data_IF_204197874716
#
_entry.id   IF_204197874716
#
_cell.length_a   1.000
_cell.length_b   1.000
_cell.length_c   1.000
_cell.angle_alpha   90.00
_cell.angle_beta   90.00
_cell.angle_gamma   90.00
#
_symmetry.space_group_name_H-M   'P 1'
#
loop_
_entity.id
_entity.type
_entity.pdbx_description
1 polymer ?
#
# COMPACT_ATOMS: atom_id res chain seq x y z
N UNK A 1 -14.42 10.10 -10.22
CA UNK A 1 -13.59 9.30 -10.02
C UNK A 1 -14.82 8.32 -8.69
N UNK A 2 -14.69 6.69 -9.25
CA UNK A 2 -15.71 6.07 -8.27
C UNK A 2 -14.63 6.16 -6.45
N UNK A 3 -15.78 5.77 -5.61
CA UNK A 3 -15.62 6.18 -4.46
C UNK A 3 -15.75 4.62 -3.50
N UNK A 4 -14.53 4.54 -2.62
CA UNK A 4 -14.86 3.18 -1.93
C UNK A 4 -16.23 3.39 -0.99
N UNK A 5 -16.32 4.51 -1.18
CA UNK A 5 -18.30 4.08 0.08
C UNK A 5 -19.70 3.70 -0.77
N UNK A 6 -19.30 3.10 -2.35
CA UNK A 6 -19.40 2.05 -2.98
C UNK A 6 -19.85 0.79 -2.97
N UNK A 7 -18.88 0.32 -1.66
CA UNK A 7 -18.39 -1.09 -1.19
C UNK A 7 -19.32 -0.60 0.55
N UNK A 8 -20.20 -1.21 0.96
CA UNK A 8 -21.27 -1.11 2.14
C UNK A 8 -20.16 -2.10 2.94
N UNK A 9 -20.56 -1.47 4.48
CA UNK A 9 -19.88 -2.42 5.78
C UNK A 9 -20.19 -3.95 5.49
N UNK A 10 -21.75 -4.03 5.19
CA UNK A 10 -22.13 -5.98 4.91
C UNK A 10 -21.32 -6.25 3.81
N UNK A 11 -20.79 -5.75 3.08
CA UNK A 11 -19.86 -6.34 2.31
C UNK A 11 -18.43 -6.23 2.32
N UNK A 12 -17.86 -5.87 3.28
CA UNK A 12 -16.35 -5.98 4.11
C UNK A 12 -16.18 -7.12 4.02
N UNK A 13 -16.94 -8.13 4.90
CA UNK A 13 -16.34 -9.28 5.62
C UNK A 13 -16.09 -10.48 4.10
N UNK A 14 -17.41 -10.29 3.06
CA UNK A 14 -17.32 -10.92 2.29
C UNK A 14 -15.93 -10.70 1.17
N UNK A 15 -15.77 -9.50 0.81
CA UNK A 15 -14.62 -9.33 0.34
C UNK A 15 -13.18 -9.86 1.03
N UNK A 16 -13.18 -9.57 2.15
CA UNK A 16 -11.64 -9.92 2.73
C UNK A 16 -11.71 -11.68 2.75
N UNK A 17 -13.17 -12.19 2.78
CA UNK A 17 -12.87 -14.25 2.54
C UNK A 17 -12.91 -14.13 1.34
N UNK A 18 -13.11 -13.47 0.38
CA UNK A 18 -12.82 -13.80 -0.71
C UNK A 18 -11.02 -13.39 -1.30
N UNK A 19 -10.52 -12.72 -0.82
CA UNK A 19 -9.37 -12.40 -0.80
C UNK A 19 -8.39 -13.29 -0.05
N UNK A 20 -9.15 -13.84 0.72
CA UNK A 20 -7.99 -15.02 1.73
C UNK A 20 -8.23 -16.02 0.78
N UNK A 21 -9.13 -16.46 0.40
CA UNK A 21 -9.66 -17.66 -0.56
C UNK A 21 -9.34 -17.99 -1.60
N UNK A 22 -9.35 -16.92 -2.55
CA UNK A 22 -8.83 -16.57 -4.27
C UNK A 22 -7.45 -15.91 -4.70
N UNK A 23 -7.69 -15.33 -3.58
CA UNK A 23 -5.86 -14.34 -4.07
C UNK A 23 -4.87 -15.04 -3.51
N UNK A 24 -4.53 -15.49 -4.56
CA UNK A 24 -3.17 -16.58 -4.35
C UNK A 24 -2.57 -17.05 -2.80
N UNK A 25 -3.66 -18.08 -3.09
CA UNK A 25 -3.63 -18.71 -1.35
C UNK A 25 -1.77 -18.93 -0.96
N UNK A 26 -0.94 -19.67 -2.05
CA UNK A 26 0.65 -19.98 -2.02
C UNK A 26 1.36 -18.57 -2.58
N UNK A 27 0.95 -17.38 -2.17
CA UNK A 27 2.01 -16.43 -3.01
C UNK A 27 2.89 -16.07 -1.59
N UNK A 28 4.19 -16.58 -2.08
CA UNK A 28 5.36 -16.18 -0.96
C UNK A 28 5.33 -14.41 -0.44
N UNK A 29 5.03 -14.13 -1.26
CA UNK A 29 4.76 -12.41 -0.84
C UNK A 29 3.64 -11.72 0.58
N UNK A 30 2.71 -13.15 1.12
CA UNK A 30 1.88 -13.11 2.15
C UNK A 30 2.47 -13.25 2.62
N UNK A 31 3.00 -14.30 3.47
CA UNK A 31 4.09 -14.76 4.36
C UNK A 31 5.73 -13.83 4.37
N UNK A 32 6.24 -13.39 3.38
CA UNK A 32 6.87 -12.06 4.22
C UNK A 32 6.64 -11.15 4.31
N UNK A 33 5.47 -10.52 3.89
CA UNK A 33 4.53 -9.68 4.65
C UNK A 33 4.53 -9.53 6.29
N UNK A 34 3.73 -10.66 6.42
CA UNK A 34 3.47 -11.08 7.79
C UNK A 34 4.58 -11.03 8.67
N UNK A 35 5.80 -11.51 8.18
CA UNK A 35 6.78 -11.73 9.20
C UNK A 35 7.46 -10.50 8.78
N UNK A 36 7.31 -9.09 8.18
CA UNK A 36 7.91 -7.91 7.66
C UNK A 36 7.26 -6.91 9.09
N UNK A 37 6.05 -7.33 9.01
CA UNK A 37 5.05 -6.47 10.30
C UNK A 37 5.69 -7.20 11.62
N UNK A 38 6.30 -7.68 12.09
CA UNK A 38 7.21 -8.18 12.99
C UNK A 38 7.96 -7.25 13.27
N UNK A 39 8.65 -6.54 12.28
CA UNK A 39 10.18 -5.86 12.81
C UNK A 39 10.08 -4.81 13.29
N UNK A 40 10.89 -4.21 13.90
CA UNK A 40 10.70 -3.00 14.78
C UNK A 40 12.15 -2.53 14.48
N UNK A 41 13.06 -2.63 13.90
CA UNK A 41 14.73 -2.34 13.22
C UNK A 41 14.38 -1.55 11.75
N UNK A 42 13.45 -0.54 12.12
CA UNK A 42 13.76 0.52 10.77
C UNK A 42 14.64 0.46 10.02
N UNK A 43 15.11 0.47 8.70
CA UNK A 43 15.89 1.06 7.78
C UNK A 43 17.18 -0.16 8.45
N UNK A 44 17.18 -1.16 8.90
CA UNK A 44 18.33 -2.05 8.99
C UNK A 44 18.54 -2.69 7.77
N UNK A 45 19.63 -3.05 7.34
CA UNK A 45 20.36 -3.82 6.19
C UNK A 45 18.49 -4.75 5.75
N UNK A 46 18.83 -5.61 7.24
CA UNK A 46 17.88 -6.45 7.01
C UNK A 46 16.48 -6.24 6.58
N UNK A 47 16.13 -5.28 7.13
CA UNK A 47 14.47 -4.20 7.10
C UNK A 47 14.67 -4.24 5.77
N UNK A 48 15.52 -3.44 4.88
CA UNK A 48 15.82 -3.08 3.32
C UNK A 48 16.14 -4.05 2.83
N UNK A 49 16.49 -5.19 2.66
CA UNK A 49 16.53 -6.35 1.86
C UNK A 49 14.82 -7.02 2.04
N UNK A 50 14.18 -7.13 2.69
CA UNK A 50 13.48 -7.97 3.46
C UNK A 50 12.05 -6.87 2.83
N UNK A 51 12.59 -5.31 2.67
CA UNK A 51 11.25 -5.21 1.84
C UNK A 51 11.25 -4.91 0.17
N UNK A 52 12.67 -5.19 0.01
CA UNK A 52 13.10 -5.45 -1.49
C UNK A 52 12.44 -6.59 -2.27
N UNK A 53 12.66 -7.62 -1.43
CA UNK A 53 12.35 -9.21 -1.54
C UNK A 53 10.75 -9.01 -1.48
N UNK A 54 10.07 -8.39 -0.53
CA UNK A 54 8.76 -8.08 -1.06
C UNK A 54 8.02 -7.68 -1.98
N UNK A 55 9.15 -6.88 -2.37
CA UNK A 55 8.59 -5.87 -3.83
C UNK A 55 8.54 -6.35 -5.20
N UNK A 56 9.64 -7.40 -4.83
CA UNK A 56 9.71 -8.37 -6.07
C UNK A 56 9.00 -9.35 -6.37
N UNK A 57 8.42 -9.99 -4.87
CA UNK A 57 6.97 -11.08 -4.96
C UNK A 57 5.64 -10.14 -4.93
N UNK A 58 5.97 -9.00 -5.07
CA UNK A 58 4.66 -8.27 -5.43
C UNK A 58 4.38 -7.85 -6.20
N UNK A 59 5.93 -8.31 -7.32
CA UNK A 59 5.83 -8.23 -9.13
C UNK A 59 6.23 -7.28 -9.10
N UNK A 60 6.95 -6.18 -8.56
CA UNK A 60 7.50 -4.97 -8.80
C UNK A 60 8.80 -4.88 -9.54
N UNK A 61 9.13 -6.02 -10.06
CA UNK A 61 10.32 -6.58 -10.77
C UNK A 61 10.29 -7.67 -11.82
N UNK A 62 9.15 -6.78 -12.83
CA UNK A 62 8.40 -7.94 -13.86
C UNK A 62 8.31 -7.03 -15.32
N UNK A 63 7.46 -7.91 -15.90
CA UNK A 63 7.50 -7.22 -17.31
C UNK A 63 6.91 -5.71 -17.23
N UNK A 64 7.57 -4.52 -17.41
CA UNK A 64 6.84 -3.11 -17.24
C UNK A 64 7.03 -2.83 -15.78
N UNK A 65 8.21 -3.26 -14.97
CA UNK A 65 8.21 -2.51 -13.55
C UNK A 65 9.47 -3.09 -13.39
N UNK A 66 10.70 -2.52 -13.41
CA UNK A 66 12.04 -2.78 -12.45
C UNK A 66 12.27 -1.96 -11.74
N UNK A 67 12.57 -2.85 -10.64
CA UNK A 67 13.54 -2.05 -9.65
C UNK A 67 15.06 -1.52 -9.77
N UNK A 68 15.29 -0.37 -9.16
CA UNK A 68 16.74 -0.31 -9.06
C UNK A 68 17.32 -1.42 -8.49
N UNK A 69 18.90 -1.69 -8.59
CA UNK A 69 20.05 -2.87 -8.53
C UNK A 69 19.36 -2.62 -6.93
N UNK A 70 19.75 -3.21 -6.06
CA UNK A 70 19.48 -3.45 -4.69
C UNK A 70 20.34 -1.97 -3.70
N UNK A 71 21.93 -1.91 -4.35
CA UNK A 71 22.40 -1.13 -3.58
C UNK A 71 22.36 0.18 -3.82
N UNK A 72 21.53 0.82 -5.23
CA UNK A 72 20.72 2.01 -5.64
C UNK A 72 19.60 2.19 -4.62
N UNK A 73 18.89 1.32 -4.92
CA UNK A 73 17.21 1.30 -4.21
C UNK A 73 17.60 1.37 -2.13
N UNK A 74 18.96 0.98 -1.90
CA UNK A 74 19.16 1.22 -0.56
C UNK A 74 19.57 2.57 -0.14
N UNK A 75 20.15 2.97 -1.01
CA UNK A 75 20.97 4.06 -1.13
C UNK A 75 19.80 5.09 -1.05
N UNK A 76 19.09 4.91 -1.76
CA UNK A 76 17.98 6.32 -1.68
C UNK A 76 16.69 6.13 -0.71
N UNK A 77 16.85 4.72 0.17
CA UNK A 77 15.90 5.15 1.28
C UNK A 77 16.93 5.54 2.34
N UNK A 78 18.45 5.49 2.37
CA UNK A 78 19.48 5.72 3.36
C UNK A 78 19.42 7.50 3.38
N UNK A 79 19.21 7.63 2.01
CA UNK A 79 19.00 9.32 1.65
C UNK A 79 18.14 10.29 2.54
N UNK A 80 16.63 9.26 2.59
CA UNK A 80 15.87 9.97 3.11
C UNK A 80 15.48 9.51 4.39
N UNK A 81 16.58 8.61 5.14
CA UNK A 81 16.39 8.13 6.53
C UNK A 81 15.18 9.24 7.62
N UNK A 82 16.17 10.38 7.54
CA UNK A 82 15.26 11.48 8.34
C UNK A 82 14.12 12.39 7.98
N UNK A 83 13.52 11.75 6.71
CA UNK A 83 11.82 12.33 6.79
C UNK A 83 11.32 10.77 7.10
N UNK A 84 11.43 9.86 6.14
CA UNK A 84 10.87 8.36 7.26
C UNK A 84 10.66 8.60 8.54
N UNK A 85 11.92 8.59 8.99
CA UNK A 85 11.66 8.70 10.73
C UNK A 85 10.99 9.76 11.42
N UNK A 86 11.08 10.78 10.58
CA UNK A 86 10.13 11.87 11.23
C UNK A 86 8.80 11.61 11.22
N UNK A 87 8.56 10.64 10.03
CA UNK A 87 6.53 10.35 9.79
C UNK A 87 6.28 8.79 10.62
N UNK A 88 7.50 7.76 11.04
CA UNK A 88 7.50 7.08 11.96
C UNK A 88 6.94 7.39 13.12
N UNK A 89 7.68 8.39 13.83
CA UNK A 89 7.80 8.58 14.79
C UNK A 89 6.50 9.61 15.47
N UNK A 90 5.91 10.39 14.50
CA UNK A 90 4.30 10.88 14.82
C UNK A 90 3.27 9.66 15.06
N UNK A 91 3.78 8.40 14.89
CA UNK A 91 2.42 7.11 14.78
C UNK A 91 1.19 7.34 14.60
N UNK A 92 1.48 7.87 13.35
CA UNK A 92 0.24 8.38 12.71
C UNK A 92 -0.80 7.41 12.15
N UNK A 93 -2.52 7.20 12.29
CA UNK A 93 -2.95 6.44 11.53
C UNK A 93 -3.70 6.89 10.45
N UNK A 94 -4.37 6.32 9.44
CA UNK A 94 -4.90 6.73 8.24
C UNK A 94 -6.12 7.10 8.78
N UNK A 95 -6.99 6.47 9.77
CA UNK A 95 -8.67 6.78 9.99
C UNK A 95 -8.19 8.29 10.73
N UNK A 96 -7.29 8.57 12.02
CA UNK A 96 -7.17 9.61 12.64
C UNK A 96 -6.63 10.48 12.28
N UNK A 97 -5.65 10.58 11.33
CA UNK A 97 -5.23 11.96 11.25
C UNK A 97 -5.85 13.46 10.19
N UNK A 98 -5.23 14.09 10.62
CA UNK A 98 -5.59 15.50 9.30
C UNK A 98 -4.10 15.20 8.30
N UNK A 99 -4.71 14.13 7.14
CA UNK A 99 -4.43 13.33 6.57
C UNK A 99 -3.41 14.86 5.65
N UNK A 100 -4.69 15.90 5.27
CA UNK A 100 -4.21 17.01 4.52
C UNK A 100 -2.73 17.67 5.18
N UNK A 101 -2.33 17.99 6.64
CA UNK A 101 -1.55 18.42 6.95
C UNK A 101 0.02 17.81 6.83
N UNK A 102 -0.14 16.34 6.34
CA UNK A 102 0.99 15.65 6.00
C UNK A 102 1.00 15.33 4.77
N UNK A 103 0.33 16.59 3.50
CA UNK A 103 0.16 16.09 2.32
C UNK A 103 1.60 16.29 1.60
N UNK A 104 2.31 17.61 2.09
CA UNK A 104 3.89 17.96 1.96
C UNK A 104 4.86 16.75 1.97
N UNK A 105 4.76 16.59 3.41
CA UNK A 105 5.75 15.27 4.05
C UNK A 105 5.66 14.37 2.96
N UNK A 106 4.57 13.45 2.70
CA UNK A 106 4.31 12.35 2.16
C UNK A 106 4.73 12.65 0.20
N UNK A 107 4.37 13.83 0.06
CA UNK A 107 4.91 14.68 -1.64
C UNK A 107 6.42 14.45 -1.61
N UNK A 108 6.91 14.95 -0.23
CA UNK A 108 8.38 15.17 -0.63
C UNK A 108 9.22 14.03 -0.44
N UNK A 109 8.63 12.82 0.06
CA UNK A 109 9.16 11.50 0.55
C UNK A 109 8.65 10.91 -0.90
N UNK A 110 7.09 10.83 -1.38
CA UNK A 110 7.44 10.14 -2.50
C UNK A 110 8.22 10.88 -3.89
N UNK A 111 8.31 12.23 -4.10
CA UNK A 111 9.22 12.38 -4.87
C UNK A 111 10.80 12.31 -5.02
N UNK A 112 11.05 11.99 -4.23
CA UNK A 112 12.13 11.92 -3.59
C UNK A 112 13.44 10.67 -3.84
N UNK A 113 12.05 9.75 -3.32
CA UNK A 113 12.66 8.33 -3.60
C UNK A 113 13.09 8.00 -5.89
N UNK A 114 14.25 7.08 -5.70
CA UNK A 114 14.45 6.51 -6.98
C UNK A 114 14.52 5.06 -6.86
N UNK A 115 13.33 4.40 -7.41
CA UNK A 115 13.78 3.00 -6.50
C UNK A 115 13.22 2.17 -7.81
N UNK A 116 13.30 2.79 -9.05
CA UNK A 116 13.04 1.86 -10.59
C UNK A 116 13.75 2.86 -11.86
N UNK A 117 14.52 1.36 -12.27
CA UNK A 117 14.69 1.77 -13.44
C UNK A 117 13.91 1.74 -14.91
N UNK A 118 13.64 3.04 -15.35
CA UNK A 118 12.89 3.20 -16.65
C UNK A 118 11.26 2.36 -16.42
N UNK A 119 10.81 3.34 -16.26
CA UNK A 119 9.21 3.08 -15.95
C UNK A 119 8.01 4.34 -15.73
N UNK A 120 7.78 5.24 -16.41
CA UNK A 120 7.13 6.54 -15.88
C UNK A 120 5.83 6.17 -14.93
N UNK A 121 4.70 5.17 -15.45
CA UNK A 121 3.76 4.26 -14.33
C UNK A 121 4.06 3.70 -13.82
N UNK A 122 4.78 2.79 -13.85
CA UNK A 122 5.10 1.73 -12.70
C UNK A 122 5.55 2.51 -11.26
N UNK A 123 5.95 3.81 -11.33
CA UNK A 123 6.41 4.07 -10.50
C UNK A 123 5.80 4.44 -9.22
N UNK A 124 4.25 4.87 -9.56
CA UNK A 124 3.13 4.90 -8.85
C UNK A 124 2.66 3.61 -8.05
N UNK A 125 2.37 2.59 -8.39
CA UNK A 125 2.55 1.29 -7.85
C UNK A 125 3.63 1.11 -6.79
N UNK A 126 4.77 0.91 -7.51
CA UNK A 126 5.94 0.87 -6.33
C UNK A 126 6.22 1.33 -5.10
N UNK A 127 5.83 2.90 -5.32
CA UNK A 127 5.99 4.26 -4.85
C UNK A 127 4.94 4.20 -3.27
N UNK A 128 3.97 3.32 -3.69
CA UNK A 128 2.90 3.16 -2.70
C UNK A 128 3.07 2.10 -1.93
N UNK A 129 3.52 1.35 -2.34
CA UNK A 129 3.83 -0.10 -1.88
C UNK A 129 5.00 0.25 -1.04
N UNK A 130 6.20 0.54 -1.73
CA UNK A 130 7.31 0.92 -0.47
C UNK A 130 6.98 1.98 0.95
N UNK A 131 6.14 3.13 0.14
CA UNK A 131 5.34 3.49 1.31
C UNK A 131 4.36 3.17 2.12
N UNK A 132 3.97 2.14 2.21
CA UNK A 132 2.86 1.39 3.19
C UNK A 132 4.22 0.91 3.51
N UNK A 133 5.00 -0.12 3.11
CA UNK A 133 6.26 -1.12 4.52
C UNK A 133 7.04 -0.06 4.86
N UNK A 134 7.19 1.45 4.38
CA UNK A 134 7.92 2.20 5.55
C UNK A 134 6.65 2.99 6.35
N UNK A 135 5.58 2.97 5.86
CA UNK A 135 4.17 3.82 7.15
C UNK A 135 2.95 2.86 6.94
N UNK A 136 2.87 1.63 7.24
CA UNK A 136 1.96 0.89 7.26
C UNK A 136 0.54 1.25 7.58
N UNK A 137 0.67 1.83 8.64
CA UNK A 137 -0.96 2.34 9.43
C UNK A 137 -1.11 3.44 8.52
N UNK A 138 -0.54 4.53 7.93
CA UNK A 138 -0.86 5.50 7.19
C UNK A 138 -1.07 5.57 5.41
N UNK A 139 -0.09 4.51 4.89
CA UNK A 139 -0.26 4.71 3.67
C UNK A 139 -0.83 2.82 3.22
N UNK A 140 -1.66 2.89 2.40
CA UNK A 140 -2.42 2.04 1.37
C UNK A 140 -1.51 1.49 0.27
N UNK A 141 -0.77 0.04 0.51
CA UNK A 141 -0.38 -0.24 -1.10
C UNK A 141 -1.67 -0.40 -2.27
N UNK A 142 -1.29 0.33 -3.19
CA UNK A 142 -1.95 0.19 -4.49
C UNK A 142 -1.33 -0.62 -5.72
N UNK A 143 -2.10 -1.16 -6.41
CA UNK A 143 -1.84 -1.98 -7.63
C UNK A 143 -2.41 -1.51 -8.34
N UNK A 144 -2.00 -2.45 -10.15
CA UNK A 144 -2.99 -2.11 -11.21
C UNK A 144 -3.80 -2.42 -11.74
N UNK A 145 -4.59 -3.72 -10.86
CA UNK A 145 -5.22 -4.79 -11.39
C UNK A 145 -6.17 -4.22 -10.71
N UNK A 146 -6.37 -4.00 -9.01
CA UNK A 146 -7.36 -3.62 -7.96
C UNK A 146 -7.36 -2.69 -7.92
N UNK A 147 -6.82 -2.11 -7.42
CA UNK A 147 -6.73 -0.37 -7.07
C UNK A 147 -7.33 0.19 -8.24
N UNK A 148 -6.27 0.00 -9.42
CA UNK A 148 -6.60 1.30 -10.45
C UNK A 148 -7.72 0.89 -11.31
N UNK A 149 -8.17 -0.32 -11.28
CA UNK A 149 -9.07 -0.83 -12.15
C UNK A 149 -10.83 -0.21 -10.92
N UNK A 150 -10.58 -0.15 -10.25
CA UNK A 150 -11.47 0.60 -9.16
C UNK A 150 -11.57 1.84 -9.31
N UNK A 151 -10.13 2.43 -9.24
CA UNK A 151 -10.32 3.87 -9.55
C UNK A 151 -10.03 4.42 -10.99
N UNK A 152 -10.95 4.18 -11.88
CA UNK A 152 -10.42 4.25 -13.06
C UNK A 152 -10.03 5.30 -13.69
N UNK A 153 -8.66 5.96 -14.60
CA UNK A 153 -7.88 6.65 -15.12
C UNK A 153 -7.15 6.78 -15.16
N UNK A 154 -6.01 7.55 -16.26
CA UNK A 154 -4.99 7.36 -16.79
C UNK A 154 -3.96 7.39 -15.68
N UNK A 155 -2.93 6.58 -15.20
CA UNK A 155 -1.66 7.22 -14.17
C UNK A 155 -1.09 8.14 -15.08
N UNK A 156 -0.79 9.47 -14.50
CA UNK A 156 -0.12 10.46 -15.18
C UNK A 156 1.50 10.13 -15.61
N UNK A 157 2.64 10.65 -16.75
CA UNK A 157 3.29 9.90 -16.83
C UNK A 157 4.33 11.12 -15.52
N UNK A 158 4.44 12.42 -15.28
CA UNK A 158 4.64 13.48 -14.70
C UNK A 158 4.79 12.98 -13.23
N UNK A 159 5.95 13.22 -12.50
CA UNK A 159 5.38 12.56 -10.91
C UNK A 159 5.05 13.30 -9.90
N UNK A 160 4.78 14.74 -10.31
CA UNK A 160 3.83 15.53 -9.40
C UNK A 160 2.29 15.13 -9.59
N UNK A 161 2.36 14.93 -10.51
CA UNK A 161 0.33 14.78 -10.80
C UNK A 161 0.69 13.42 -10.97
N UNK A 162 1.48 12.04 -10.65
CA UNK A 162 1.17 11.10 -10.07
C UNK A 162 1.03 10.77 -8.84
N UNK A 163 1.63 11.63 -7.78
CA UNK A 163 1.25 12.53 -6.54
C UNK A 163 0.26 12.72 -6.70
N UNK A 164 -0.68 13.60 -7.14
CA UNK A 164 -1.65 14.28 -7.27
C UNK A 164 -2.76 13.21 -7.26
N UNK A 165 -2.77 12.33 -8.16
CA UNK A 165 -3.32 11.16 -8.15
C UNK A 165 -3.74 10.27 -6.76
N UNK A 166 -2.32 9.77 -6.61
CA UNK A 166 -1.92 8.93 -5.53
C UNK A 166 -3.07 9.45 -4.16
N UNK A 167 -2.91 10.74 -3.81
CA UNK A 167 -3.54 11.86 -3.02
C UNK A 167 -4.78 11.49 -2.94
N UNK A 168 -5.80 12.11 -4.10
CA UNK A 168 -7.02 11.53 -4.30
C UNK A 168 -7.53 10.39 -4.36
N UNK A 169 -6.86 9.36 -4.37
CA UNK A 169 -7.35 7.67 -4.00
C UNK A 169 -7.42 7.64 -2.56
N UNK A 170 -6.24 8.31 -1.66
CA UNK A 170 -5.89 8.06 -0.49
C UNK A 170 -6.78 8.45 0.53
N UNK A 171 -7.11 9.91 -0.19
CA UNK A 171 -8.57 10.69 0.51
C UNK A 171 -9.78 9.65 0.74
N UNK A 172 -9.73 9.15 -0.88
CA UNK A 172 -11.06 8.65 -0.57
C UNK A 172 -11.06 7.23 0.64
N UNK A 173 -10.04 6.46 0.35
CA UNK A 173 -9.42 5.77 1.34
C UNK A 173 -9.19 5.61 2.75
N UNK A 174 -9.20 7.14 3.15
CA UNK A 174 -9.34 7.69 4.23
C UNK A 174 -10.44 8.08 5.03
N UNK A 175 -11.12 8.77 3.91
CA UNK A 175 -12.92 8.77 4.18
C UNK A 175 -13.38 7.48 4.69
N UNK A 176 -13.13 6.71 3.46
CA UNK A 176 -13.92 4.99 3.67
C UNK A 176 -12.91 4.76 5.60
N UNK A 177 -11.44 4.96 5.60
CA UNK A 177 -11.74 3.94 7.01
C UNK A 177 -11.62 5.03 8.01
N UNK A 178 -12.60 6.35 7.96
CA UNK A 178 -12.87 6.97 9.24
C UNK A 178 -14.09 6.53 9.23
N UNK A 179 -15.12 6.46 8.18
CA UNK A 179 -16.56 5.65 8.42
C UNK A 179 -16.97 4.37 8.43
N UNK A 180 -15.72 3.52 8.48
CA UNK A 180 -15.93 2.10 8.91
C UNK A 180 -14.97 1.51 10.13
N UNK A 181 -14.24 2.51 10.76
CA UNK A 181 -12.79 2.50 11.79
C UNK A 181 -13.22 1.09 12.47
N UNK A 182 -14.71 0.93 12.97
CA UNK A 182 -14.71 -0.41 13.41
C UNK A 182 -14.62 -1.58 13.16
N UNK A 183 -14.85 -2.00 12.34
CA UNK A 183 -15.22 -3.57 11.48
C UNK A 183 -14.05 -3.61 10.79
N UNK A 184 -13.27 -2.27 10.63
CA UNK A 184 -12.05 -2.40 9.78
C UNK A 184 -10.70 -2.88 10.87
N UNK A 185 -10.74 -2.26 12.04
CA UNK A 185 -10.26 -2.57 13.24
C UNK A 185 -10.66 -4.24 13.66
N UNK A 186 -11.75 -4.47 13.85
CA UNK A 186 -12.37 -6.09 13.84
C UNK A 186 -11.36 -6.85 12.88
N UNK A 187 -11.33 -6.80 11.46
CA UNK A 187 -11.04 -7.38 10.86
C UNK A 187 -8.89 -7.77 10.69
N UNK A 188 -8.51 -6.54 11.80
CA UNK A 188 -7.26 -6.69 12.10
C UNK A 188 -7.01 -7.35 12.57
N UNK A 189 -7.64 -7.82 14.51
CA UNK A 189 -8.07 -8.27 15.30
C UNK A 189 -8.17 -10.36 14.41
N UNK A 190 -9.20 -10.37 13.88
CA UNK A 190 -9.15 -12.02 13.24
C UNK A 190 -7.87 -12.61 12.50
N UNK A 191 -6.72 -12.67 13.22
CA UNK A 191 -6.01 -13.06 12.46
C UNK A 191 -5.80 -14.39 12.17
N UNK A 192 -6.41 -15.18 13.17
CA UNK A 192 -6.61 -16.69 12.46
C UNK A 192 -7.15 -17.03 11.68
N UNK A 193 -8.43 -16.21 11.01
CA UNK A 193 -9.13 -16.54 9.51
C UNK A 193 -8.35 -15.65 8.33
N UNK A 194 -7.89 -14.13 8.96
CA UNK A 194 -7.17 -13.28 8.46
C UNK A 194 -5.63 -12.87 8.34
N UNK A 195 -5.02 -13.99 8.46
CA UNK A 195 -3.49 -13.61 8.97
C UNK A 195 -2.98 -12.30 8.34
N UNK A 196 -3.24 -12.17 6.94
CA UNK A 196 -3.21 -10.99 5.91
C UNK A 196 -3.11 -9.84 6.31
N UNK A 197 -4.43 -9.45 7.39
CA UNK A 197 -5.09 -8.26 7.56
C UNK A 197 -3.35 -7.71 8.66
N UNK A 198 -2.28 -7.08 8.39
CA UNK A 198 -1.95 -6.72 9.67
C UNK A 198 -2.05 -5.24 9.92
N UNK A 199 -2.35 -4.64 9.32
CA UNK A 199 -2.53 -3.35 9.52
C UNK A 199 -4.31 -2.68 8.76
N UNK A 200 -4.55 -1.61 9.36
CA UNK A 200 -6.36 -1.16 8.57
C UNK A 200 -5.61 -0.65 7.13
N UNK A 201 -5.07 -0.47 6.45
CA UNK A 201 -4.53 -0.16 4.93
C UNK A 201 -3.79 -1.41 4.05
N UNK A 202 -3.51 -2.51 5.25
CA UNK A 202 -3.88 -3.65 4.28
C UNK A 202 -5.06 -4.17 4.00
N UNK A 203 -5.99 -4.28 5.05
CA UNK A 203 -7.37 -4.46 4.88
C UNK A 203 -7.99 -3.57 4.13
N UNK A 204 -8.08 -2.55 3.53
CA UNK A 204 -8.56 -1.71 2.75
C UNK A 204 -8.12 -2.01 1.21
N UNK A 205 -6.39 -2.35 1.27
CA UNK A 205 -6.37 -3.02 -0.07
C UNK A 205 -6.97 -4.72 -0.44
N UNK A 206 -6.98 -5.13 0.53
CA UNK A 206 -7.64 -7.05 0.86
C UNK A 206 -9.35 -6.41 0.42
N UNK A 207 -9.62 -5.50 0.51
CA UNK A 207 -11.39 -5.30 0.32
C UNK A 207 -11.10 -5.32 -0.91
N UNK A 208 -10.59 -4.19 -1.48
CA UNK A 208 -10.71 -3.89 -3.14
C UNK A 208 -10.47 -5.15 -4.31
N UNK A 209 -9.03 -5.83 -3.57
CA UNK A 209 -8.61 -6.78 -4.24
C UNK A 209 -10.18 -8.24 -4.35
N UNK A 210 -10.72 -8.69 -2.93
CA UNK A 210 -11.70 -9.07 -3.02
C UNK A 210 -12.94 -9.00 -3.46
N UNK A 211 -13.35 -7.47 -3.80
CA UNK A 211 -14.10 -6.55 -4.51
C UNK A 211 -14.08 -6.82 -5.73
N UNK A 212 -12.98 -6.88 -6.37
CA UNK A 212 -12.45 -7.10 -7.86
C UNK A 212 -13.10 -8.29 -8.46
N UNK A 213 -12.56 -9.46 -7.30
CA UNK A 213 -12.34 -10.66 -7.81
C UNK A 213 -14.28 -10.96 -7.93
N UNK A 214 -15.07 -10.63 -7.28
CA UNK A 214 -16.45 -10.96 -6.89
C UNK A 214 -17.17 -10.29 -7.78
N UNK A 215 -17.10 -9.08 -8.45
CA UNK A 215 -17.18 -8.34 -9.84
C UNK A 215 -16.87 -8.92 -10.89
N UNK A 216 -16.00 -9.66 -11.35
CA UNK A 216 -15.56 -10.52 -12.34
C UNK A 216 -15.79 -11.89 -12.19
N UNK A 217 -16.39 -12.16 -11.16
CA UNK A 217 -17.27 -13.66 -11.38
C UNK A 217 -18.57 -13.48 -11.64
N UNK A 218 -19.16 -12.39 -12.11
CA UNK A 218 -20.25 -12.01 -12.61
C UNK A 218 -20.21 -11.46 -14.01
#
# INVERSE_FOLDING_TARGET
MRSLKEIHERQISDCLKVTELEYRPYDPGKYLYIMFCKRDDLLSDEYIELMYVILVAWGMNSRGAQLNAFDSFRATLLENKDRIQKLRDQNICLETIDFDSKKEQIKELFTSLDLMKGGKTSRFVTYSKTLHLLLPNLCVPMDRKYTLSFYPSNVPKALDKQFIKYWMIMKDMQSYAKDHEKVLKQAIANKVDQPWNQNLTKVIDNILIGWNLKTKLK
#
